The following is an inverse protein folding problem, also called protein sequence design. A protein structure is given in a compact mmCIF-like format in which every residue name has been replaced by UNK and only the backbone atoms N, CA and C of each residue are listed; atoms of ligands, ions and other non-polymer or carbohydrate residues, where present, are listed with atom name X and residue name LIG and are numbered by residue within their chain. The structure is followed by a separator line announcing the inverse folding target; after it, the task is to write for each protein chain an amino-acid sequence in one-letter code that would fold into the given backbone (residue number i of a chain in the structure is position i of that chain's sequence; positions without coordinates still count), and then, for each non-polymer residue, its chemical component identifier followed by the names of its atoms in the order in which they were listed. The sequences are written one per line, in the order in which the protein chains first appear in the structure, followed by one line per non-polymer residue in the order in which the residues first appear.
data_IF_395121105218
#
_entry.id   IF_395121105218
#
_cell.length_a   1.000
_cell.length_b   1.000
_cell.length_c   1.000
_cell.angle_alpha   90.00
_cell.angle_beta   90.00
_cell.angle_gamma   90.00
#
_symmetry.space_group_name_H-M   'P 1'
#
loop_
_entity.id
_entity.type
_entity.pdbx_description
1 polymer ?
2 non-polymer ?
3 non-polymer ?
4 water ?
#
# COMPACT_ATOMS: atom_id res chain seq x y z
N UNK A 1 9.18 1.09 -12.00
CA UNK A 1 7.95 0.77 -11.27
C UNK A 1 8.35 0.06 -10.00
N UNK A 2 7.55 0.16 -8.96
CA UNK A 2 7.90 -0.43 -7.68
C UNK A 2 6.75 -0.43 -6.70
N UNK A 3 7.08 -0.64 -5.42
CA UNK A 3 6.12 -0.71 -4.35
C UNK A 3 6.79 -0.40 -3.02
N UNK A 4 5.96 -0.31 -1.99
CA UNK A 4 6.47 -0.27 -0.62
C UNK A 4 6.77 -1.70 -0.19
N UNK A 5 8.04 -1.95 0.13
CA UNK A 5 8.51 -3.28 0.50
C UNK A 5 8.62 -3.48 2.01
N UNK A 6 8.78 -2.39 2.78
CA UNK A 6 8.84 -2.46 4.25
C UNK A 6 8.24 -1.16 4.76
N UNK A 7 7.18 -1.21 5.56
CA UNK A 7 6.33 -2.36 5.85
C UNK A 7 5.60 -2.76 4.58
N UNK A 8 5.67 -4.03 4.24
CA UNK A 8 5.20 -4.50 2.94
C UNK A 8 3.79 -4.04 2.61
N UNK A 9 3.59 -3.55 1.39
CA UNK A 9 2.25 -3.27 0.89
C UNK A 9 1.43 -4.55 0.81
N UNK A 10 0.11 -4.41 0.63
CA UNK A 10 -0.75 -5.58 0.65
C UNK A 10 -0.34 -6.62 -0.40
N UNK A 11 -0.15 -6.18 -1.65
CA UNK A 11 0.19 -7.14 -2.70
C UNK A 11 1.64 -7.56 -2.66
N UNK A 12 2.54 -6.64 -2.32
CA UNK A 12 3.94 -7.06 -2.17
C UNK A 12 4.09 -8.09 -1.07
N UNK A 13 3.40 -7.87 0.05
CA UNK A 13 3.45 -8.83 1.14
C UNK A 13 2.85 -10.17 0.78
N UNK A 14 1.70 -10.18 0.09
CA UNK A 14 1.15 -11.48 -0.36
C UNK A 14 2.12 -12.22 -1.27
N UNK A 15 2.79 -11.48 -2.13
CA UNK A 15 3.79 -12.05 -3.03
C UNK A 15 5.01 -12.56 -2.25
N UNK A 16 5.53 -11.76 -1.35
CA UNK A 16 6.73 -12.15 -0.61
C UNK A 16 6.48 -13.38 0.24
N UNK A 17 5.31 -13.43 0.87
CA UNK A 17 5.05 -14.53 1.81
C UNK A 17 4.59 -15.81 1.15
N UNK A 18 3.91 -15.70 0.00
CA UNK A 18 3.27 -16.86 -0.62
C UNK A 18 3.67 -17.15 -2.07
N UNK A 19 4.45 -16.29 -2.70
CA UNK A 19 4.77 -16.45 -4.10
C UNK A 19 5.52 -17.71 -4.44
N UNK A 20 6.26 -18.28 -3.51
CA UNK A 20 6.93 -19.54 -3.76
C UNK A 20 6.06 -20.76 -3.45
N UNK A 21 4.82 -20.51 -3.06
CA UNK A 21 3.92 -21.54 -2.52
C UNK A 21 2.47 -21.05 -2.66
N UNK A 22 2.09 -20.57 -3.87
CA UNK A 22 0.88 -19.73 -4.00
C UNK A 22 -0.42 -20.50 -3.98
N UNK A 23 -0.34 -21.83 -4.05
CA UNK A 23 -1.51 -22.70 -3.91
C UNK A 23 -1.51 -23.45 -2.58
N UNK A 24 -0.66 -23.03 -1.62
CA UNK A 24 -0.55 -23.70 -0.33
C UNK A 24 -1.95 -23.81 0.27
N UNK A 25 -2.36 -25.04 0.63
CA UNK A 25 -3.71 -25.20 1.16
C UNK A 25 -3.95 -24.58 2.54
N UNK A 26 -2.88 -24.24 3.26
CA UNK A 26 -3.01 -23.57 4.57
C UNK A 26 -3.27 -22.08 4.41
N UNK A 27 -3.15 -21.51 3.22
CA UNK A 27 -3.26 -20.05 3.09
C UNK A 27 -4.64 -19.54 3.45
N UNK A 28 -5.70 -20.23 3.08
CA UNK A 28 -7.03 -19.76 3.40
C UNK A 28 -7.18 -19.52 4.90
N UNK A 29 -6.68 -20.46 5.70
CA UNK A 29 -6.76 -20.32 7.15
C UNK A 29 -5.77 -19.33 7.71
N UNK A 30 -4.53 -19.38 7.25
CA UNK A 30 -3.47 -18.57 7.88
C UNK A 30 -3.45 -17.12 7.41
N UNK A 31 -3.89 -16.88 6.16
CA UNK A 31 -3.82 -15.55 5.58
C UNK A 31 -4.97 -15.43 4.59
N UNK A 32 -6.20 -15.36 5.12
CA UNK A 32 -7.39 -15.34 4.25
C UNK A 32 -7.43 -14.19 3.29
N UNK A 33 -6.88 -13.03 3.68
CA UNK A 33 -6.95 -11.88 2.76
C UNK A 33 -6.01 -12.06 1.59
N UNK A 34 -4.83 -12.66 1.82
CA UNK A 34 -4.00 -13.04 0.67
C UNK A 34 -4.65 -14.13 -0.17
N UNK A 35 -5.27 -15.10 0.48
CA UNK A 35 -5.95 -16.14 -0.28
C UNK A 35 -6.98 -15.55 -1.22
N UNK A 36 -7.84 -14.67 -0.74
CA UNK A 36 -8.88 -14.14 -1.63
C UNK A 36 -8.29 -13.32 -2.77
N UNK A 37 -7.14 -12.66 -2.52
CA UNK A 37 -6.46 -11.89 -3.55
C UNK A 37 -5.90 -12.82 -4.64
N UNK A 38 -5.19 -13.86 -4.20
CA UNK A 38 -4.65 -14.84 -5.13
C UNK A 38 -5.75 -15.52 -5.95
N UNK A 39 -6.90 -15.77 -5.33
CA UNK A 39 -8.03 -16.38 -6.03
C UNK A 39 -8.68 -15.42 -7.03
N UNK A 40 -8.67 -14.12 -6.73
CA UNK A 40 -9.26 -13.13 -7.64
C UNK A 40 -8.42 -12.88 -8.90
N UNK A 41 -7.15 -12.57 -8.69
CA UNK A 41 -6.22 -12.39 -9.82
C UNK A 41 -4.82 -12.56 -9.28
N UNK A 42 -4.19 -13.73 -9.57
CA UNK A 42 -2.82 -13.91 -9.09
C UNK A 42 -1.86 -12.86 -9.60
N UNK A 43 -2.17 -12.25 -10.75
CA UNK A 43 -1.33 -11.19 -11.27
C UNK A 43 -1.27 -9.93 -10.43
N UNK A 44 -2.21 -9.77 -9.49
CA UNK A 44 -2.07 -8.70 -8.48
C UNK A 44 -0.81 -8.85 -7.66
N UNK A 45 -0.35 -10.10 -7.53
CA UNK A 45 0.88 -10.40 -6.79
C UNK A 45 2.07 -10.56 -7.72
N UNK A 46 1.91 -11.28 -8.83
CA UNK A 46 3.05 -11.41 -9.75
C UNK A 46 3.50 -10.04 -10.24
N UNK A 47 2.54 -9.20 -10.61
CA UNK A 47 2.84 -7.83 -11.02
C UNK A 47 2.71 -6.93 -9.78
N UNK A 48 3.62 -7.12 -8.83
CA UNK A 48 3.55 -6.40 -7.60
C UNK A 48 3.95 -4.94 -7.76
N UNK A 49 4.66 -4.62 -8.85
CA UNK A 49 5.14 -3.26 -9.08
C UNK A 49 4.24 -2.40 -9.94
N UNK A 50 3.07 -2.91 -10.31
CA UNK A 50 2.21 -2.23 -11.28
C UNK A 50 1.00 -1.50 -10.76
N UNK A 51 1.02 -1.06 -9.50
CA UNK A 51 -0.15 -0.43 -8.90
C UNK A 51 -0.05 1.09 -9.02
N UNK A 52 -0.37 1.59 -10.20
CA UNK A 52 -0.20 3.02 -10.51
C UNK A 52 -1.38 3.53 -11.31
N UNK A 53 -1.50 4.84 -11.32
CA UNK A 53 -2.37 5.58 -12.25
C UNK A 53 -1.53 6.63 -12.98
N UNK A 54 -1.81 6.84 -14.25
CA UNK A 54 -1.23 7.95 -15.00
C UNK A 54 -2.18 9.14 -15.02
N UNK A 55 -1.62 10.35 -14.98
CA UNK A 55 -2.38 11.56 -15.32
C UNK A 55 -3.26 12.13 -14.24
N UNK A 56 -3.04 11.79 -12.97
CA UNK A 56 -3.91 12.31 -11.90
C UNK A 56 -3.80 13.82 -11.67
N UNK A 57 -2.69 14.43 -12.09
CA UNK A 57 -2.46 15.87 -11.93
C UNK A 57 -2.60 16.32 -10.48
N UNK A 58 -2.16 15.44 -9.60
CA UNK A 58 -2.15 15.74 -8.15
C UNK A 58 -3.50 15.72 -7.45
N UNK A 59 -4.56 15.39 -8.18
CA UNK A 59 -5.91 15.45 -7.59
C UNK A 59 -6.39 14.05 -7.27
N UNK A 60 -5.83 13.49 -6.20
CA UNK A 60 -6.02 12.06 -5.95
C UNK A 60 -7.44 11.70 -5.51
N UNK A 61 -8.09 12.55 -4.74
CA UNK A 61 -9.50 12.29 -4.36
C UNK A 61 -10.45 12.28 -5.56
N UNK A 62 -10.11 12.99 -6.63
CA UNK A 62 -10.95 12.95 -7.84
C UNK A 62 -10.88 11.63 -8.60
N UNK A 63 -9.80 10.87 -8.42
CA UNK A 63 -9.64 9.63 -9.18
C UNK A 63 -9.59 8.35 -8.33
N UNK A 64 -9.58 8.50 -7.01
CA UNK A 64 -9.56 7.35 -6.09
C UNK A 64 -10.74 7.46 -5.15
N UNK A 65 -11.86 6.80 -5.50
CA UNK A 65 -13.03 6.89 -4.63
C UNK A 65 -12.82 6.24 -3.29
N UNK A 66 -13.55 6.72 -2.27
CA UNK A 66 -13.62 6.01 -1.00
C UNK A 66 -13.93 4.52 -1.23
N UNK A 67 -13.27 3.68 -0.44
CA UNK A 67 -13.41 2.24 -0.56
C UNK A 67 -12.58 1.62 -1.66
N UNK A 68 -11.85 2.45 -2.40
CA UNK A 68 -10.96 1.99 -3.47
C UNK A 68 -9.57 2.52 -3.31
N UNK A 69 -9.20 2.93 -2.11
CA UNK A 69 -7.86 3.47 -1.91
C UNK A 69 -6.77 2.43 -2.18
N UNK A 70 -6.94 1.22 -1.68
CA UNK A 70 -5.87 0.22 -1.80
C UNK A 70 -5.70 -0.36 -3.20
N UNK A 71 -6.70 -0.18 -4.07
CA UNK A 71 -6.56 -0.54 -5.48
C UNK A 71 -6.22 0.68 -6.36
N UNK A 72 -5.95 1.82 -5.73
CA UNK A 72 -5.64 3.00 -6.52
C UNK A 72 -6.78 3.42 -7.42
N UNK A 73 -8.03 3.29 -6.91
CA UNK A 73 -9.20 3.62 -7.69
C UNK A 73 -9.51 2.57 -8.75
N UNK A 74 -9.36 1.30 -8.38
CA UNK A 74 -9.61 0.18 -9.32
C UNK A 74 -8.77 0.36 -10.58
N UNK A 75 -7.51 0.70 -10.36
CA UNK A 75 -6.62 1.01 -11.45
C UNK A 75 -6.19 -0.23 -12.24
N UNK A 76 -5.49 0.00 -13.35
CA UNK A 76 -4.92 -1.09 -14.14
C UNK A 76 -5.94 -2.16 -14.44
N UNK A 77 -7.06 -1.71 -14.97
CA UNK A 77 -8.08 -2.59 -15.49
C UNK A 77 -8.62 -3.56 -14.43
N UNK A 78 -8.63 -3.11 -13.18
CA UNK A 78 -9.16 -3.90 -12.09
C UNK A 78 -8.27 -4.97 -11.48
N UNK A 79 -7.01 -5.02 -11.91
CA UNK A 79 -6.10 -6.09 -11.48
C UNK A 79 -5.97 -6.19 -9.97
N UNK A 80 -6.03 -5.05 -9.28
CA UNK A 80 -5.78 -4.97 -7.86
C UNK A 80 -7.05 -4.76 -7.03
N UNK A 81 -8.21 -5.02 -7.62
CA UNK A 81 -9.47 -4.73 -6.93
C UNK A 81 -9.61 -5.54 -5.62
N UNK A 82 -9.03 -6.72 -5.57
CA UNK A 82 -9.10 -7.55 -4.36
C UNK A 82 -8.39 -6.92 -3.16
N UNK A 83 -7.52 -5.95 -3.42
CA UNK A 83 -6.85 -5.27 -2.32
C UNK A 83 -7.78 -4.32 -1.56
N UNK A 84 -8.96 -4.07 -2.12
CA UNK A 84 -10.01 -3.29 -1.43
C UNK A 84 -10.87 -4.12 -0.47
N UNK A 85 -10.66 -5.45 -0.44
CA UNK A 85 -11.41 -6.28 0.48
C UNK A 85 -11.19 -5.83 1.92
N UNK A 86 -12.24 -5.98 2.72
CA UNK A 86 -12.24 -5.62 4.13
C UNK A 86 -12.14 -6.91 4.93
N UNK A 87 -11.16 -7.00 5.81
CA UNK A 87 -10.94 -8.19 6.63
C UNK A 87 -9.59 -8.15 7.31
N UNK A 88 -9.18 -9.25 7.94
CA UNK A 88 -8.00 -9.28 8.80
C UNK A 88 -6.72 -9.47 7.99
N UNK A 89 -6.37 -8.44 7.20
CA UNK A 89 -5.12 -8.42 6.43
C UNK A 89 -3.95 -8.60 7.40
N UNK A 90 -2.93 -9.37 7.00
CA UNK A 90 -1.76 -9.58 7.84
C UNK A 90 -0.98 -8.26 8.04
N UNK A 91 -0.73 -7.91 9.30
CA UNK A 91 0.05 -6.72 9.61
C UNK A 91 1.56 -7.00 9.74
N UNK A 92 2.33 -5.92 9.62
CA UNK A 92 3.75 -5.87 9.97
C UNK A 92 3.85 -5.03 11.24
N UNK A 93 4.58 -5.51 12.25
CA UNK A 93 4.83 -4.70 13.44
C UNK A 93 5.73 -3.51 13.07
N UNK A 94 5.35 -2.35 13.54
CA UNK A 94 6.16 -1.12 13.43
C UNK A 94 6.19 -0.44 14.79
N UNK A 95 7.25 0.32 15.00
CA UNK A 95 7.34 1.22 16.14
C UNK A 95 6.76 2.59 15.75
N UNK A 96 6.62 3.48 16.72
CA UNK A 96 6.00 4.78 16.46
C UNK A 96 6.75 5.55 15.38
N UNK A 97 8.08 5.47 15.39
CA UNK A 97 8.93 5.97 14.31
C UNK A 97 9.30 4.78 13.46
N UNK A 98 9.05 4.85 12.18
CA UNK A 98 9.34 3.75 11.29
C UNK A 98 9.71 4.30 9.92
N UNK A 99 10.42 3.49 9.13
CA UNK A 99 10.83 3.87 7.79
C UNK A 99 9.95 3.21 6.76
N UNK A 100 9.38 4.00 5.87
CA UNK A 100 8.72 3.47 4.68
C UNK A 100 9.76 3.33 3.59
N UNK A 101 9.98 2.10 3.15
CA UNK A 101 11.01 1.78 2.18
C UNK A 101 10.34 1.29 0.90
N UNK A 102 10.63 1.98 -0.20
CA UNK A 102 10.19 1.56 -1.52
C UNK A 102 11.34 1.07 -2.36
N UNK A 103 11.07 0.05 -3.16
CA UNK A 103 12.01 -0.42 -4.14
C UNK A 103 11.42 -0.07 -5.51
N UNK A 104 12.26 0.51 -6.36
CA UNK A 104 11.88 0.95 -7.70
C UNK A 104 12.90 0.42 -8.67
N UNK A 105 12.49 -0.50 -9.53
CA UNK A 105 13.41 -1.14 -10.47
C UNK A 105 14.05 -0.13 -11.43
N UNK A 106 13.35 0.96 -11.70
CA UNK A 106 13.70 1.90 -12.78
C UNK A 106 14.36 3.18 -12.33
N UNK A 107 14.48 3.43 -11.04
CA UNK A 107 15.07 4.68 -10.58
C UNK A 107 14.37 5.90 -11.19
N UNK A 108 13.04 5.94 -11.11
CA UNK A 108 12.28 7.07 -11.66
C UNK A 108 12.48 8.36 -10.89
N UNK A 109 12.84 8.27 -9.61
CA UNK A 109 12.78 9.41 -8.70
C UNK A 109 11.35 9.66 -8.25
N UNK A 110 11.21 10.57 -7.29
CA UNK A 110 9.90 11.02 -6.80
C UNK A 110 9.87 12.54 -6.79
N UNK A 111 8.76 13.11 -7.27
CA UNK A 111 8.52 14.52 -7.05
C UNK A 111 8.24 14.77 -5.56
N UNK A 112 7.56 13.82 -4.94
CA UNK A 112 7.22 13.83 -3.52
C UNK A 112 6.58 12.49 -3.15
N UNK A 113 6.61 12.18 -1.86
CA UNK A 113 5.76 11.17 -1.27
C UNK A 113 4.80 11.84 -0.28
N UNK A 114 3.57 11.34 -0.25
CA UNK A 114 2.63 11.63 0.82
C UNK A 114 2.43 10.35 1.62
N UNK A 115 2.46 10.45 2.94
CA UNK A 115 2.23 9.30 3.77
C UNK A 115 1.11 9.62 4.73
N UNK A 116 0.12 8.73 4.77
CA UNK A 116 -1.00 8.80 5.68
C UNK A 116 -1.04 7.56 6.55
N UNK A 117 -1.75 7.66 7.66
CA UNK A 117 -2.09 6.50 8.47
C UNK A 117 -3.56 6.61 8.85
N UNK A 118 -4.26 5.48 8.92
CA UNK A 118 -5.61 5.49 9.41
C UNK A 118 -5.69 6.03 10.84
N UNK A 119 -6.74 6.78 11.11
CA UNK A 119 -6.91 7.41 12.43
C UNK A 119 -7.12 6.35 13.52
N UNK A 120 -6.72 6.68 14.74
CA UNK A 120 -7.17 5.92 15.90
C UNK A 120 -8.67 5.82 15.89
N UNK A 121 -9.18 4.65 16.21
CA UNK A 121 -10.61 4.43 16.23
C UNK A 121 -11.13 3.77 14.97
N UNK A 122 -10.39 3.89 13.87
CA UNK A 122 -10.73 3.21 12.61
C UNK A 122 -10.26 1.76 12.68
N UNK A 123 -11.14 0.84 12.29
CA UNK A 123 -10.82 -0.59 12.31
C UNK A 123 -10.71 -1.14 10.90
N UNK A 124 -9.48 -1.32 10.40
CA UNK A 124 -9.35 -1.83 9.03
C UNK A 124 -9.86 -3.25 8.82
N UNK A 125 -10.04 -4.00 9.91
CA UNK A 125 -10.52 -5.37 9.75
C UNK A 125 -12.03 -5.42 9.47
N UNK A 126 -12.75 -4.32 9.75
CA UNK A 126 -14.19 -4.30 9.54
C UNK A 126 -14.73 -3.08 8.79
N UNK A 127 -13.86 -2.12 8.46
CA UNK A 127 -14.29 -0.90 7.80
C UNK A 127 -13.47 -0.68 6.52
N UNK A 128 -14.18 -0.25 5.47
CA UNK A 128 -13.52 0.17 4.24
C UNK A 128 -12.71 1.44 4.44
N UNK A 129 -11.54 1.51 3.81
CA UNK A 129 -10.75 2.73 3.87
C UNK A 129 -11.41 3.87 3.11
N UNK A 130 -11.36 5.05 3.72
CA UNK A 130 -11.85 6.27 3.11
C UNK A 130 -10.82 7.35 3.36
N UNK A 131 -10.84 8.38 2.51
CA UNK A 131 -9.95 9.53 2.71
C UNK A 131 -10.20 10.23 4.04
N UNK A 132 -11.45 10.29 4.48
CA UNK A 132 -11.79 10.96 5.72
C UNK A 132 -11.26 10.27 6.97
N UNK A 133 -10.92 8.98 6.84
CA UNK A 133 -10.35 8.19 7.93
C UNK A 133 -8.84 8.16 7.95
N UNK A 134 -8.20 8.95 7.09
CA UNK A 134 -6.75 9.09 7.05
C UNK A 134 -6.29 10.35 7.74
N UNK A 135 -5.15 10.27 8.38
CA UNK A 135 -4.42 11.42 8.83
C UNK A 135 -3.04 11.46 8.18
N UNK A 136 -2.63 12.65 7.74
CA UNK A 136 -1.35 12.77 7.08
C UNK A 136 -0.29 12.68 8.16
N UNK A 137 0.72 11.86 7.91
CA UNK A 137 1.87 11.73 8.81
C UNK A 137 3.18 12.27 8.23
N UNK A 138 3.29 12.42 6.92
CA UNK A 138 4.46 13.05 6.30
C UNK A 138 4.14 13.49 4.90
N UNK A 139 4.78 14.57 4.48
CA UNK A 139 4.93 14.87 3.07
C UNK A 139 6.40 15.19 2.84
N UNK A 140 6.96 14.70 1.74
CA UNK A 140 8.37 14.90 1.45
C UNK A 140 8.56 15.84 0.29
N UNK A 141 9.81 16.28 0.13
CA UNK A 141 10.25 16.86 -1.13
C UNK A 141 10.66 15.79 -2.13
N UNK A 142 11.41 16.21 -3.13
CA UNK A 142 11.80 15.31 -4.19
C UNK A 142 12.91 14.39 -3.77
N UNK A 143 12.94 13.22 -4.41
CA UNK A 143 14.02 12.26 -4.28
C UNK A 143 14.59 12.04 -5.67
N UNK A 144 15.92 12.05 -5.80
CA UNK A 144 16.57 11.74 -7.04
C UNK A 144 16.43 10.28 -7.41
N UNK A 145 16.80 9.95 -8.66
CA UNK A 145 16.73 8.57 -9.09
C UNK A 145 17.51 7.64 -8.19
N UNK A 146 16.88 6.55 -7.80
CA UNK A 146 17.52 5.52 -6.98
C UNK A 146 16.68 4.26 -7.08
N UNK A 147 17.29 3.10 -6.82
CA UNK A 147 16.51 1.86 -6.78
C UNK A 147 15.76 1.69 -5.46
N UNK A 148 16.07 2.51 -4.45
CA UNK A 148 15.35 2.46 -3.19
C UNK A 148 15.13 3.87 -2.67
N UNK A 149 13.96 4.09 -2.06
CA UNK A 149 13.64 5.36 -1.41
C UNK A 149 13.19 5.06 0.01
N UNK A 150 13.66 5.87 0.97
CA UNK A 150 13.29 5.73 2.36
C UNK A 150 12.66 7.03 2.87
N UNK A 151 11.51 6.87 3.52
CA UNK A 151 10.82 7.98 4.16
C UNK A 151 10.82 7.72 5.67
N UNK A 152 11.53 8.55 6.45
CA UNK A 152 11.53 8.35 7.91
C UNK A 152 10.29 9.00 8.51
N UNK A 153 9.35 8.18 8.94
CA UNK A 153 8.06 8.63 9.45
C UNK A 153 8.12 8.64 10.98
N UNK A 154 7.54 9.66 11.57
CA UNK A 154 7.40 9.74 13.01
C UNK A 154 5.96 9.97 13.40
N UNK A 155 5.45 9.11 14.28
CA UNK A 155 4.10 9.24 14.77
C UNK A 155 4.10 9.09 16.28
N UNK A 156 3.05 9.60 16.91
CA UNK A 156 2.80 9.36 18.32
C UNK A 156 1.31 9.19 18.53
N UNK A 157 0.94 8.40 19.53
CA UNK A 157 -0.48 8.18 19.82
C UNK A 157 -1.25 7.28 18.87
N UNK A 158 -0.52 6.50 18.07
CA UNK A 158 -1.14 5.46 17.26
C UNK A 158 -0.84 4.09 17.86
N UNK A 159 -1.88 3.28 18.07
CA UNK A 159 -1.71 1.96 18.67
C UNK A 159 -2.47 0.92 17.85
N UNK A 160 -2.07 -0.33 17.98
CA UNK A 160 -2.79 -1.42 17.35
C UNK A 160 -2.77 -1.36 15.82
N UNK A 161 -3.81 -1.93 15.25
CA UNK A 161 -3.92 -2.15 13.82
C UNK A 161 -4.25 -0.86 13.07
N UNK A 162 -3.45 -0.54 12.06
CA UNK A 162 -3.67 0.60 11.16
C UNK A 162 -3.34 0.22 9.75
N UNK A 163 -3.66 1.11 8.82
CA UNK A 163 -3.13 1.03 7.44
C UNK A 163 -2.32 2.29 7.21
N UNK A 164 -1.12 2.13 6.67
CA UNK A 164 -0.32 3.23 6.13
C UNK A 164 -0.66 3.34 4.65
N UNK A 165 -0.89 4.56 4.17
CA UNK A 165 -1.15 4.79 2.75
C UNK A 165 -0.06 5.70 2.24
N UNK A 166 0.77 5.15 1.35
CA UNK A 166 1.88 5.87 0.78
C UNK A 166 1.55 6.17 -0.67
N UNK A 167 1.65 7.45 -1.03
CA UNK A 167 1.43 7.92 -2.38
C UNK A 167 2.77 8.40 -2.92
N UNK A 168 3.25 7.74 -3.97
CA UNK A 168 4.52 8.06 -4.64
C UNK A 168 4.22 8.72 -5.98
N UNK A 169 4.55 10.00 -6.09
CA UNK A 169 4.45 10.72 -7.35
C UNK A 169 5.80 10.59 -8.03
N UNK A 170 5.87 9.77 -9.07
CA UNK A 170 7.13 9.52 -9.76
C UNK A 170 7.55 10.72 -10.59
N UNK A 171 8.84 10.85 -10.89
CA UNK A 171 9.35 12.04 -11.56
C UNK A 171 9.46 11.99 -13.09
N UNK A 172 9.32 10.82 -13.69
CA UNK A 172 9.59 10.65 -15.13
C UNK A 172 8.42 11.10 -16.01
N UNK A 173 7.25 11.22 -15.39
CA UNK A 173 6.00 11.62 -16.03
C UNK A 173 4.95 11.72 -14.91
N UNK A 174 3.72 12.13 -15.22
CA UNK A 174 2.66 12.16 -14.23
C UNK A 174 2.14 10.74 -14.02
N UNK A 175 2.79 10.06 -13.09
CA UNK A 175 2.46 8.68 -12.74
C UNK A 175 2.55 8.57 -11.22
N UNK A 176 1.55 7.92 -10.62
CA UNK A 176 1.39 7.89 -9.17
C UNK A 176 1.08 6.48 -8.71
N UNK A 177 1.76 6.02 -7.66
CA UNK A 177 1.56 4.70 -7.08
C UNK A 177 0.87 4.88 -5.73
N UNK A 178 -0.06 3.99 -5.41
CA UNK A 178 -0.92 4.08 -4.24
C UNK A 178 -0.78 2.81 -3.44
N UNK A 179 -0.06 2.87 -2.32
CA UNK A 179 0.36 1.66 -1.61
C UNK A 179 -0.19 1.60 -0.20
N UNK A 180 -1.09 0.66 0.04
CA UNK A 180 -1.57 0.36 1.38
C UNK A 180 -0.67 -0.66 2.06
N UNK A 181 -0.22 -0.37 3.30
CA UNK A 181 0.52 -1.31 4.10
C UNK A 181 -0.17 -1.49 5.44
N UNK A 182 -0.58 -2.71 5.75
CA UNK A 182 -1.20 -2.97 7.06
C UNK A 182 -0.12 -3.09 8.11
N UNK A 183 -0.30 -2.34 9.20
CA UNK A 183 0.73 -2.30 10.24
C UNK A 183 0.11 -2.46 11.63
N UNK A 184 0.93 -2.86 12.59
CA UNK A 184 0.52 -3.01 13.96
C UNK A 184 1.49 -2.23 14.83
N UNK A 185 0.99 -1.15 15.46
CA UNK A 185 1.81 -0.34 16.37
C UNK A 185 1.94 -0.95 17.76
N UNK A 186 1.21 -2.05 18.00
CA UNK A 186 1.25 -2.67 19.33
C UNK A 186 0.48 -1.97 20.41
X LIG B 1 -1.61 -5.48 17.59
X LIG C 1 2.91 -7.68 16.67
X LIG D 1 8.08 8.60 19.69
X LIG E 1 -8.16 -20.42 11.51
X LIG F 1 8.76 2.07 -13.87
X LIG G 1 11.11 -6.98 4.47
X LIG H 1 14.81 -4.93 -7.90
X LIG I 1 15.36 -2.59 -2.92
X LIG J 1 -5.60 -3.53 18.40
X LIG J 1 -5.29 -3.77 17.18
X LIG J 1 -4.85 -3.80 19.40
X LIG J 1 -6.92 -2.89 18.67
X LIG K 1 -5.59 -20.40 13.25
X LIG K 1 -6.79 -20.68 12.96
X LIG K 1 -5.17 -20.46 14.41
X LIG K 1 -4.68 -19.95 12.12
X LIG L 1 9.57 1.83 -16.35
X LIG L 1 8.62 2.59 -16.51
X LIG L 1 9.96 1.27 -15.28
X LIG L 1 10.41 1.51 -17.57
#
# INVERSE_FOLDING_TARGET
HGSVVDPASRNYGCWERWGDDFQNPAMADEDPMCWQAWQDDPNAMWNWNGLYRNGSAGDFEAVVPDGQLCSGGRTESGRYNSLDAVGPWQTTDVTDDFTVKLHDQASHGADYFLVYVTKQGFDPATQALTWGELQQVARTGSYGPSQNYEIPVSTSGLTGRHVVYTIWQASHMDQTYFLCSDVDFG
ZN ZN
ZN ZN
ZN ZN
ZN ZN
ZN ZN
ZN ZN
ZN ZN
ZN ZN
ACT C O OXT CH3
ACT C O OXT CH3
ACT C O OXT CH3
#
